data_IF_874676897801
#
_entry.id   IF_874676897801
#
_cell.length_a   1.000
_cell.length_b   1.000
_cell.length_c   1.000
_cell.angle_alpha   90.00
_cell.angle_beta   90.00
_cell.angle_gamma   90.00
#
_symmetry.space_group_name_H-M   'P 1'
#
loop_
_entity.id
_entity.type
_entity.pdbx_description
1 polymer ?
#
# COMPACT_ATOMS: atom_id res chain seq x y z
N UNK A 1 -2.03 18.34 2.76
CA UNK A 1 -0.97 17.33 3.23
C UNK A 1 0.16 18.08 2.28
N UNK A 2 1.04 18.49 2.83
CA UNK A 2 2.55 18.45 2.06
C UNK A 2 3.20 17.25 1.60
N UNK A 3 3.61 17.38 0.39
CA UNK A 3 5.04 16.28 -0.22
C UNK A 3 5.71 15.92 0.55
N UNK A 4 6.18 16.16 1.51
CA UNK A 4 7.38 15.67 2.68
C UNK A 4 6.81 15.29 3.99
N UNK A 5 5.24 14.88 3.81
CA UNK A 5 4.49 14.40 4.92
C UNK A 5 4.09 13.10 4.34
N UNK A 6 3.97 12.84 2.92
CA UNK A 6 3.75 11.62 1.91
C UNK A 6 5.20 10.82 2.00
N UNK A 7 6.01 11.55 2.03
CA UNK A 7 7.69 11.03 1.64
C UNK A 7 7.91 10.32 3.11
N UNK A 8 7.60 10.55 4.14
CA UNK A 8 7.71 10.40 5.52
C UNK A 8 7.20 9.32 5.98
N UNK A 9 5.77 9.30 5.50
CA UNK A 9 4.95 8.39 5.71
C UNK A 9 5.33 7.15 4.62
N UNK A 10 5.95 6.86 3.62
CA UNK A 10 6.17 6.21 2.92
C UNK A 10 7.83 5.42 3.51
N UNK A 11 8.61 6.35 4.33
CA UNK A 11 9.46 5.85 5.01
C UNK A 11 9.37 4.91 5.89
N UNK A 12 8.20 5.44 6.91
CA UNK A 12 7.80 4.68 7.68
C UNK A 12 7.01 3.15 7.61
N UNK A 13 6.38 3.28 6.33
CA UNK A 13 5.68 1.81 6.02
C UNK A 13 6.57 1.15 5.44
N UNK A 14 7.85 1.61 4.52
CA UNK A 14 8.92 0.75 4.39
C UNK A 14 10.04 0.36 5.02
N UNK A 15 9.92 0.57 6.13
CA UNK A 15 10.82 0.70 7.41
C UNK A 15 9.70 -1.12 8.22
N UNK A 16 8.42 -0.22 8.68
CA UNK A 16 7.65 -1.34 9.17
C UNK A 16 7.31 -3.10 8.54
N UNK A 17 7.89 -2.71 6.75
CA UNK A 17 7.35 -3.88 6.27
C UNK A 17 8.38 -4.47 5.88
N UNK A 18 10.13 -4.09 6.25
CA UNK A 18 10.89 -4.47 6.37
C UNK A 18 11.59 -4.73 7.59
N UNK A 19 11.39 -4.39 8.66
CA UNK A 19 12.06 -4.29 10.15
C UNK A 19 11.38 -5.29 11.18
N UNK A 20 10.26 -5.08 10.76
CA UNK A 20 9.10 -5.73 12.01
C UNK A 20 8.14 -7.16 11.26
N UNK A 21 7.82 -7.69 12.21
CA UNK A 21 7.43 -9.60 11.86
C UNK A 21 6.36 -9.14 11.77
N UNK A 22 5.68 -8.83 10.98
CA UNK A 22 3.87 -8.70 10.68
C UNK A 22 3.12 -10.12 10.33
N UNK A 23 2.20 -10.34 11.25
CA UNK A 23 0.91 -11.10 10.41
C UNK A 23 0.44 -10.95 8.82
N UNK A 24 -0.07 -11.82 8.13
CA UNK A 24 -0.43 -11.62 6.80
C UNK A 24 -1.64 -10.84 6.90
N UNK A 25 -2.21 -9.99 7.48
CA UNK A 25 -3.21 -9.13 7.75
C UNK A 25 -2.46 -7.72 8.04
N UNK A 26 -1.48 -7.32 8.87
CA UNK A 26 -1.15 -6.01 8.90
C UNK A 26 0.16 -6.03 7.74
N UNK A 27 0.55 -7.14 7.15
CA UNK A 27 1.25 -6.91 5.53
C UNK A 27 0.55 -6.62 4.78
N UNK A 28 -0.95 -6.83 4.40
CA UNK A 28 -1.81 -6.49 3.35
C UNK A 28 -2.18 -5.09 4.00
N UNK A 29 -2.12 -4.66 5.10
CA UNK A 29 -2.54 -3.12 5.71
C UNK A 29 -1.47 -2.13 4.81
N UNK A 30 -0.21 -2.35 5.54
CA UNK A 30 0.71 -2.18 5.39
C UNK A 30 0.89 -1.69 3.91
N UNK A 31 1.18 -2.56 2.88
CA UNK A 31 1.31 -2.75 1.78
C UNK A 31 -0.08 -1.75 0.61
N UNK A 32 -1.42 -2.27 1.08
CA UNK A 32 -2.61 -1.00 0.91
C UNK A 32 -1.93 0.37 1.51
N UNK A 33 -1.97 0.62 2.52
CA UNK A 33 -1.19 2.04 3.07
C UNK A 33 -0.03 2.25 2.22
N UNK A 34 0.38 1.97 1.66
CA UNK A 34 1.81 1.89 0.73
C UNK A 34 1.24 2.64 -0.54
N UNK A 35 0.42 1.83 -1.31
CA UNK A 35 -0.43 2.13 -2.27
C UNK A 35 -0.91 3.60 -2.46
N UNK A 36 -1.48 3.67 -1.21
CA UNK A 36 -2.60 5.72 -1.16
C UNK A 36 -1.54 6.04 -1.19
N UNK A 37 -0.41 6.27 -0.53
CA UNK A 37 0.53 7.03 -0.14
C UNK A 37 1.32 7.31 -1.45
N UNK A 38 1.64 6.25 -2.48
CA UNK A 38 2.19 6.41 -3.77
C UNK A 38 1.52 6.93 -4.74
N UNK A 39 0.21 6.80 -4.29
CA UNK A 39 -1.03 7.29 -5.58
C UNK A 39 -1.06 8.78 -5.03
N UNK A 40 -1.14 9.53 -3.51
CA UNK A 40 -1.13 10.87 -3.28
C UNK A 40 0.47 11.12 -3.85
N UNK A 41 1.43 10.32 -4.17
CA UNK A 41 3.00 11.39 -4.52
C UNK A 41 2.73 10.95 -6.43
N UNK A 42 1.49 10.80 -6.67
CA UNK A 42 1.51 10.57 -8.40
C UNK A 42 2.68 9.57 -8.98
N UNK A 43 3.00 8.43 -8.04
CA UNK A 43 3.33 7.46 -8.60
C UNK A 43 3.16 6.05 -8.93
N UNK A 44 1.88 6.41 -9.69
CA UNK A 44 0.92 5.02 -9.56
C UNK A 44 1.83 3.51 -10.44
N UNK A 45 2.42 3.51 -11.11
CA UNK A 45 3.15 2.05 -11.08
C UNK A 45 3.51 1.90 -9.85
N UNK A 46 3.75 2.59 -8.75
CA UNK A 46 4.65 2.29 -7.96
C UNK A 46 3.43 1.34 -6.96
N UNK A 47 1.87 2.10 -6.75
CA UNK A 47 0.89 2.30 -5.96
C UNK A 47 -0.01 0.65 -6.74
N UNK A 48 0.34 0.92 -7.72
CA UNK A 48 -0.13 -0.70 -8.73
C UNK A 48 0.28 -1.59 -7.74
N UNK A 49 1.80 -1.65 -8.07
CA UNK A 49 2.75 -3.14 -7.76
C UNK A 49 2.44 -2.77 -5.64
N UNK A 50 2.01 -1.97 -5.23
CA UNK A 50 1.83 -2.11 -3.62
C UNK A 50 0.16 -2.69 -3.39
N UNK A 51 -0.51 -2.25 -4.06
CA UNK A 51 -1.70 -2.92 -4.17
C UNK A 51 -1.60 -4.46 -3.80
N UNK A 52 -1.24 -4.31 -5.11
CA UNK A 52 -1.20 -6.35 -5.99
C UNK A 52 -0.39 -7.06 -4.66
N UNK A 53 0.43 -5.86 -3.76
CA UNK A 53 0.92 -6.79 -2.78
C UNK A 53 0.52 -7.03 -1.69
N UNK A 54 -0.59 -6.26 -1.53
CA UNK A 54 -1.58 -6.08 -0.46
C UNK A 54 -2.35 -7.12 -0.55
N UNK A 55 -2.78 -7.97 -1.84
CA UNK A 55 -3.95 -8.85 -1.94
C UNK A 55 -3.29 -10.06 -2.25
N UNK A 56 -1.85 -10.65 -2.55
CA UNK A 56 -0.73 -11.22 -2.61
C UNK A 56 -0.92 -11.65 -0.78
N UNK A 57 -0.58 -10.86 -0.13
CA UNK A 57 0.28 -11.02 1.44
C UNK A 57 -1.25 -11.66 2.18
N UNK A 58 -2.65 -10.90 1.71
CA UNK A 58 -3.67 -12.12 2.40
C UNK A 58 -5.11 -11.33 1.53
N UNK A 59 -5.49 -12.27 0.49
CA UNK A 59 -6.67 -12.08 0.15
C UNK A 59 -7.98 -11.64 0.43
N UNK A 60 -8.21 -12.65 1.98
CA UNK A 60 -9.50 -12.48 2.37
C UNK A 60 -9.20 -10.99 3.57
N UNK A 61 -8.84 -10.25 3.58
CA UNK A 61 -8.51 -9.37 4.31
C UNK A 61 -9.41 -7.56 3.80
N UNK A 62 -10.13 -6.86 4.37
CA UNK A 62 -10.83 -5.98 4.35
C UNK A 62 -9.72 -4.99 2.92
N UNK A 63 -8.39 -5.14 3.32
CA UNK A 63 -7.45 -4.04 3.26
C UNK A 63 -7.30 -4.89 1.46
N UNK A 64 -7.00 -6.13 1.03
CA UNK A 64 -6.88 -6.62 -0.02
C UNK A 64 -8.29 -6.58 -0.79
N UNK A 65 -9.43 -6.09 -0.85
CA UNK A 65 -10.35 -5.55 -1.40
C UNK A 65 -10.26 -4.44 -1.53
N UNK A 66 -10.06 -3.19 -0.79
CA UNK A 66 -9.95 -2.00 -0.73
C UNK A 66 -8.35 -1.92 -1.72
N UNK A 67 -7.55 -2.35 -1.74
CA UNK A 67 -6.94 -2.59 -2.80
C UNK A 67 -6.84 -2.91 -4.26
N UNK A 68 -7.63 -3.49 -4.28
CA UNK A 68 -8.09 -4.50 -5.81
C UNK A 68 -9.24 -3.10 -6.04
N UNK A 69 -10.38 -2.55 -5.78
CA UNK A 69 -10.90 -1.86 -6.19
C UNK A 69 -9.97 -0.22 -6.35
N UNK A 70 -8.61 -0.34 -5.72
CA UNK A 70 -8.17 0.99 -6.21
C UNK A 70 -7.20 0.72 -7.43
N UNK A 71 -7.05 -0.92 -7.31
CA UNK A 71 -6.59 -1.60 -8.78
C UNK A 71 -7.19 -1.00 -10.29
N UNK A 72 -8.53 -1.14 -9.52
CA UNK A 72 -9.94 -1.28 -10.64
C UNK A 72 -10.06 0.31 -11.32
N UNK A 73 -9.77 1.42 -10.14
CA UNK A 73 -9.79 2.65 -10.52
C UNK A 73 -8.35 2.87 -11.58
N UNK A 74 -7.36 2.34 -11.46
CA UNK A 74 -5.96 3.37 -11.65
C UNK A 74 -5.64 2.20 -13.03
N UNK A 75 -6.48 1.72 -13.26
CA UNK A 75 -6.27 1.19 -14.64
C UNK A 75 -7.19 1.38 -15.72
N UNK A 76 -8.43 2.31 -15.21
CA UNK A 76 -9.05 2.76 -16.40
C UNK A 76 -8.67 3.97 -16.77
#
# INVERSE_FOLDING_TARGET
MSKKMYKQALEVIESLLKNVQLSLEEKSRAYYLKGVVLEKMWRDLEAIKAYKNAIEADKNTPWAKLAQSALDILKN
#
